data_IF_449014905507
#
_entry.id   IF_449014905507
#
_cell.length_a   1.000
_cell.length_b   1.000
_cell.length_c   1.000
_cell.angle_alpha   90.00
_cell.angle_beta   90.00
_cell.angle_gamma   90.00
#
_symmetry.space_group_name_H-M   'P 1'
#
loop_
_entity.id
_entity.type
_entity.pdbx_description
1 polymer ?
#
# COMPACT_ATOMS: atom_id res chain seq x y z
N UNK A 1 -8.63 -13.26 -3.28
CA UNK A 1 -7.99 -12.38 -2.58
C UNK A 1 -9.14 -12.04 -1.54
N UNK A 2 -10.61 -11.61 -1.90
CA UNK A 2 -11.36 -11.07 -0.88
C UNK A 2 -10.83 -11.23 0.55
N UNK A 3 -11.13 -12.72 0.38
CA UNK A 3 -10.92 -12.88 2.28
C UNK A 3 -9.78 -12.91 2.95
N UNK A 4 -8.26 -12.39 2.02
CA UNK A 4 -7.11 -12.00 3.00
C UNK A 4 -7.44 -10.67 3.58
N UNK A 5 -8.15 -9.62 3.08
CA UNK A 5 -8.46 -7.96 3.69
C UNK A 5 -9.12 -8.51 4.86
N UNK A 6 -9.13 -7.15 5.93
CA UNK A 6 -9.37 -7.53 7.37
C UNK A 6 -10.59 -6.56 7.30
N UNK A 7 -9.99 -5.24 6.75
CA UNK A 7 -10.13 -3.69 7.14
C UNK A 7 -9.36 -2.19 6.10
N UNK A 8 -10.69 -2.24 5.53
CA UNK A 8 -9.79 -0.86 4.60
C UNK A 8 -10.18 0.13 5.36
N UNK A 9 -9.56 1.25 5.54
CA UNK A 9 -9.61 2.80 6.04
C UNK A 9 -9.01 3.23 5.23
N UNK A 10 -9.84 4.51 4.41
CA UNK A 10 -8.97 5.87 3.74
C UNK A 10 -9.20 7.05 3.67
N UNK A 11 -8.01 7.88 4.64
CA UNK A 11 -8.10 9.12 4.65
C UNK A 11 -8.02 9.89 3.11
N UNK A 12 -8.70 11.36 3.82
CA UNK A 12 -8.30 12.39 2.56
C UNK A 12 -8.51 13.75 3.11
N UNK A 13 -6.71 13.87 3.51
CA UNK A 13 -6.74 15.06 4.36
C UNK A 13 -5.65 16.02 4.01
N UNK A 14 -5.65 17.32 3.29
CA UNK A 14 -5.15 18.64 2.77
C UNK A 14 -4.98 18.24 0.93
N UNK A 15 -5.76 17.18 0.68
CA UNK A 15 -5.80 17.25 -0.75
C UNK A 15 -4.71 16.08 -0.99
N UNK A 16 -4.28 14.98 -0.17
CA UNK A 16 -3.60 14.00 0.14
C UNK A 16 -4.80 12.55 0.14
N UNK A 17 -4.64 11.75 -0.41
CA UNK A 17 -5.22 10.69 0.16
C UNK A 17 -4.63 9.48 0.29
N UNK A 18 -4.62 8.83 1.03
CA UNK A 18 -4.19 7.56 1.73
C UNK A 18 -5.26 6.47 2.33
N UNK A 19 -4.48 5.31 1.60
CA UNK A 19 -5.35 4.14 1.91
C UNK A 19 -4.61 3.28 2.81
N UNK A 20 -5.30 2.58 3.67
CA UNK A 20 -4.90 1.75 4.64
C UNK A 20 -5.55 0.55 5.00
N UNK A 21 -5.00 -0.53 4.52
CA UNK A 21 -5.41 -1.96 4.12
C UNK A 21 -4.94 -3.17 5.24
N UNK A 22 -5.84 -3.46 6.07
CA UNK A 22 -5.64 -4.37 7.01
C UNK A 22 -5.37 -5.77 6.50
N UNK A 23 -4.55 -6.68 6.77
CA UNK A 23 -4.69 -8.05 6.23
C UNK A 23 -4.90 -9.08 7.47
N UNK A 24 -5.01 -10.31 7.32
CA UNK A 24 -5.29 -11.43 7.90
C UNK A 24 -4.02 -12.15 7.63
N UNK A 25 -3.45 -11.85 6.82
CA UNK A 25 -1.98 -12.62 6.40
C UNK A 25 -0.99 -11.80 7.70
N UNK A 26 -0.11 -12.11 8.02
CA UNK A 26 0.90 -11.88 9.09
C UNK A 26 1.82 -12.57 8.12
N UNK A 27 3.50 -11.66 8.46
CA UNK A 27 4.79 -11.94 8.54
C UNK A 27 5.52 -12.58 9.15
N UNK A 28 6.34 -14.10 9.00
CA UNK A 28 6.70 -15.08 9.47
C UNK A 28 7.81 -14.61 10.51
N UNK A 29 8.09 -13.54 10.27
CA UNK A 29 8.89 -12.58 11.37
C UNK A 29 8.55 -11.75 12.47
N UNK A 30 7.22 -11.30 12.13
CA UNK A 30 6.72 -10.56 13.21
C UNK A 30 5.31 -11.24 13.23
N UNK A 31 5.04 -12.16 13.04
CA UNK A 31 3.68 -12.97 13.65
C UNK A 31 2.68 -11.60 14.51
N UNK A 32 3.13 -11.50 15.17
CA UNK A 32 2.46 -10.37 16.73
C UNK A 32 2.01 -8.95 15.76
N UNK A 33 2.43 -9.24 15.16
CA UNK A 33 2.14 -7.41 14.20
C UNK A 33 1.43 -7.53 13.13
N UNK A 34 0.26 -7.30 13.13
CA UNK A 34 -0.78 -6.81 12.05
C UNK A 34 -0.09 -6.47 11.11
N UNK A 35 0.11 -7.19 9.50
CA UNK A 35 0.48 -6.64 8.21
C UNK A 35 -0.80 -5.41 7.93
N UNK A 36 0.11 -4.75 7.09
CA UNK A 36 -0.80 -3.75 6.44
C UNK A 36 0.07 -3.11 5.56
N UNK A 37 -1.43 -3.01 4.63
CA UNK A 37 -0.85 -2.55 3.22
C UNK A 37 -1.20 -1.47 2.74
N UNK A 38 -0.49 -0.08 2.80
CA UNK A 38 -0.83 1.22 2.30
C UNK A 38 -0.47 1.97 1.50
N UNK A 39 -1.33 2.60 0.71
CA UNK A 39 -1.17 3.43 -0.46
C UNK A 39 -1.05 5.16 0.14
N UNK A 40 -0.25 5.79 -0.73
CA UNK A 40 -0.61 7.20 -0.50
C UNK A 40 0.03 7.70 -2.02
N UNK A 41 -0.52 9.26 -2.01
CA UNK A 41 0.06 9.72 -3.50
C UNK A 41 1.34 10.11 -3.10
N UNK A 42 1.95 10.11 -2.54
CA UNK A 42 3.75 10.78 -2.63
C UNK A 42 4.42 9.44 -2.87
N UNK A 43 4.49 8.27 -2.16
CA UNK A 43 5.01 6.96 -1.82
C UNK A 43 4.82 5.82 -2.50
N UNK A 44 3.11 5.81 -2.96
CA UNK A 44 2.66 5.05 -3.44
C UNK A 44 2.50 3.66 -2.84
N UNK A 45 2.51 2.26 -3.04
CA UNK A 45 2.58 1.39 -2.21
C UNK A 45 3.61 0.82 -1.05
N UNK A 46 3.36 0.45 -0.18
CA UNK A 46 4.07 0.48 1.37
C UNK A 46 3.38 -1.15 1.59
N UNK A 47 4.14 -1.90 1.92
CA UNK A 47 3.75 -2.77 2.98
C UNK A 47 4.66 -2.27 4.93
N UNK A 48 3.58 -2.08 5.58
CA UNK A 48 4.03 -1.81 6.78
C UNK A 48 2.86 -3.02 7.97
N UNK A 49 4.01 -2.53 9.03
CA UNK A 49 3.49 -3.07 10.44
C UNK A 49 3.10 -2.20 11.53
N UNK A 50 1.82 -2.78 12.10
CA UNK A 50 1.76 -1.99 13.88
C UNK A 50 2.68 -2.33 14.12
N UNK A 51 3.62 -1.56 14.75
CA UNK A 51 4.65 -1.55 16.00
C UNK A 51 4.12 -1.24 17.23
N UNK A 52 2.83 -0.27 17.35
CA UNK A 52 2.53 0.30 18.74
C UNK A 52 1.16 0.14 18.85
N UNK A 53 0.75 0.08 20.05
CA UNK A 53 -0.54 -0.02 19.98
C UNK A 53 -1.87 1.20 20.44
N UNK A 54 -0.81 2.26 19.62
CA UNK A 54 -1.20 3.77 19.48
C UNK A 54 -1.44 3.95 17.93
N UNK A 55 -1.27 2.95 17.09
CA UNK A 55 -1.62 2.81 15.46
C UNK A 55 -0.75 3.46 14.45
N UNK A 56 0.75 3.10 15.43
CA UNK A 56 2.27 3.92 14.92
C UNK A 56 2.44 2.33 13.64
N UNK A 57 2.40 2.86 12.56
CA UNK A 57 2.88 1.75 11.62
C UNK A 57 4.48 2.15 11.16
N UNK A 58 5.19 0.51 11.37
CA UNK A 58 6.49 1.03 10.42
C UNK A 58 6.44 0.33 9.19
N UNK A 59 7.25 0.68 8.02
CA UNK A 59 7.20 0.51 6.80
C UNK A 59 8.41 -0.38 6.82
N UNK A 60 7.91 -1.78 5.91
CA UNK A 60 8.89 -2.86 6.10
C UNK A 60 9.08 -2.79 4.80
N UNK A 61 8.32 -2.83 3.47
CA UNK A 61 8.95 -2.35 2.72
C UNK A 61 8.03 -1.57 1.25
N UNK A 62 8.75 -0.76 0.42
CA UNK A 62 7.74 -0.06 -0.86
C UNK A 62 8.05 -0.72 -1.72
N UNK A 63 7.01 -0.67 -2.68
CA UNK A 63 6.97 -1.44 -4.02
C UNK A 63 7.68 -0.29 -4.91
N UNK A 64 7.56 0.64 -5.42
CA UNK A 64 8.64 1.81 -5.62
C UNK A 64 8.81 2.13 -7.10
N UNK A 65 8.08 0.74 -7.64
CA UNK A 65 8.87 1.31 -9.31
C UNK A 65 7.36 2.34 -10.10
N UNK A 66 5.85 1.75 -9.64
CA UNK A 66 4.79 3.02 -10.00
C UNK A 66 4.05 3.17 -9.07
N UNK A 67 3.52 4.28 -8.73
CA UNK A 67 2.56 4.81 -8.25
C UNK A 67 1.20 4.37 -8.13
N UNK A 68 0.69 3.22 -8.85
CA UNK A 68 -0.69 3.18 -9.28
C UNK A 68 -0.12 1.87 -10.25
N UNK A 69 0.23 0.88 -9.88
CA UNK A 69 0.65 -0.50 -10.65
C UNK A 69 -0.67 -1.63 -10.76
N UNK A 70 -0.19 -2.35 -12.13
CA UNK A 70 -1.29 -3.56 -11.89
C UNK A 70 -1.28 -3.94 -10.54
N UNK A 71 -2.92 -4.25 -10.10
CA UNK A 71 -3.43 -5.03 -9.22
C UNK A 71 -2.97 -6.06 -9.13
N UNK A 72 -2.46 -6.77 -9.93
CA UNK A 72 -1.51 -8.33 -9.98
C UNK A 72 -0.24 -8.05 -9.53
N UNK A 73 0.43 -7.21 -9.19
CA UNK A 73 1.94 -6.77 -8.94
C UNK A 73 2.00 -6.09 -7.48
N UNK A 74 0.28 -5.71 -7.08
CA UNK A 74 -0.34 -5.60 -5.57
C UNK A 74 -0.05 -6.42 -4.55
N UNK A 75 -0.75 -7.48 -5.66
CA UNK A 75 -1.54 -8.84 -5.02
C UNK A 75 0.27 -9.62 -4.96
N UNK A 76 1.69 -9.60 -5.68
CA UNK A 76 2.15 -10.40 -5.53
C UNK A 76 3.24 -10.06 -4.80
N UNK A 77 3.51 -8.81 -4.45
CA UNK A 77 4.24 -8.00 -3.34
C UNK A 77 3.63 -8.49 -1.72
N UNK A 78 2.28 -8.98 -1.85
CA UNK A 78 1.87 -9.00 -0.30
C UNK A 78 1.98 -10.25 -0.30
N UNK A 79 1.82 -11.04 -1.12
CA UNK A 79 2.07 -12.55 -0.76
C UNK A 79 3.71 -12.90 -0.86
N UNK A 80 4.99 -12.25 -1.66
CA UNK A 80 6.23 -12.65 -1.75
C UNK A 80 6.04 -11.86 0.35
N UNK A 81 6.43 -11.27 0.80
CA UNK A 81 6.02 -10.59 2.27
C UNK A 81 5.38 -11.98 3.37
N UNK A 82 4.24 -11.98 2.84
CA UNK A 82 3.60 -13.16 3.91
C UNK A 82 4.39 -14.23 3.42
N UNK A 83 5.32 -14.77 2.59
CA UNK A 83 6.22 -16.03 2.53
C UNK A 83 7.52 -15.59 3.23
N UNK A 84 7.94 -14.23 3.98
CA UNK A 84 8.87 -14.15 4.33
C UNK A 84 10.19 -13.57 3.19
N UNK A 85 9.98 -12.82 1.99
CA UNK A 85 10.40 -12.41 0.64
C UNK A 85 10.41 -11.33 0.96
N UNK A 86 11.61 -10.16 1.04
CA UNK A 86 11.69 -8.82 0.84
C UNK A 86 11.96 -8.00 -0.66
N UNK A 87 10.46 -8.66 -1.04
CA UNK A 87 9.72 -7.90 -2.36
C UNK A 87 10.50 -6.62 -3.02
N UNK A 88 10.37 -5.91 -2.17
CA UNK A 88 10.37 -4.15 -1.95
C UNK A 88 11.66 -3.19 -1.82
N UNK A 89 11.96 -2.10 -1.50
CA UNK A 89 13.13 -1.09 -1.21
C UNK A 89 12.65 -0.92 0.09
N UNK A 90 13.63 -0.91 1.09
CA UNK A 90 13.22 -0.21 2.33
C UNK A 90 13.61 1.60 2.11
N UNK A 91 13.82 2.28 0.92
CA UNK A 91 13.50 3.36 1.10
C UNK A 91 12.38 3.67 0.32
N UNK A 92 11.27 4.74 0.44
CA UNK A 92 10.09 5.42 -0.64
C UNK A 92 10.97 6.50 -1.56
N UNK A 93 10.33 5.72 -2.60
CA UNK A 93 10.09 6.68 -4.23
C UNK A 93 8.92 7.98 -3.59
N UNK A 94 10.10 9.19 -3.63
CA UNK A 94 8.95 10.34 -3.53
C UNK A 94 8.37 10.33 -5.14
N UNK A 95 7.85 10.27 -5.21
CA UNK A 95 6.69 9.95 -7.04
C UNK A 95 6.13 11.62 -6.88
N UNK A 96 5.62 11.73 -6.01
CA UNK A 96 4.80 13.36 -6.16
C UNK A 96 5.59 14.30 -4.90
N UNK A 97 5.16 15.63 -5.29
CA UNK A 97 5.17 16.60 -4.51
C UNK A 97 3.33 16.48 -3.80
N UNK A 98 3.20 16.92 -2.17
CA UNK A 98 1.93 17.15 -2.13
C UNK A 98 0.90 18.01 -2.77
N UNK A 99 -0.22 18.20 -3.61
CA UNK A 99 -0.53 18.89 -4.36
C UNK A 99 -0.37 18.87 -5.45
N UNK A 100 0.97 18.88 -6.32
CA UNK A 100 1.17 18.92 -7.24
C UNK A 100 0.50 18.77 -8.45
N UNK A 101 0.06 19.45 -9.79
CA UNK A 101 -1.27 19.20 -10.84
C UNK A 101 -0.58 18.08 -11.94
N UNK A 102 -0.27 16.91 -10.86
CA UNK A 102 -0.22 15.74 -11.95
C UNK A 102 -1.27 15.01 -12.39
N UNK A 103 -1.02 14.13 -13.27
CA UNK A 103 -2.38 13.18 -14.08
C UNK A 103 -2.41 11.85 -13.26
N UNK A 104 -1.92 11.89 -11.74
CA UNK A 104 -2.52 11.22 -10.63
C UNK A 104 -4.10 10.78 -10.88
N UNK A 105 -4.76 12.01 -11.04
CA UNK A 105 -6.52 11.90 -10.69
C UNK A 105 -6.87 11.20 -11.86
N UNK A 106 -6.28 11.35 -13.58
CA UNK A 106 -6.30 10.87 -14.56
C UNK A 106 -6.23 9.04 -14.49
N UNK A 107 -5.13 8.96 -14.01
CA UNK A 107 -5.00 7.05 -14.04
C UNK A 107 -5.63 6.98 -12.71
N UNK A 108 -6.13 7.39 -11.95
CA UNK A 108 -7.08 6.93 -10.91
C UNK A 108 -8.54 6.23 -12.09
N UNK A 109 -8.92 7.55 -12.21
CA UNK A 109 -9.95 7.21 -13.49
C UNK A 109 -10.28 6.12 -14.50
N UNK A 110 -9.02 5.94 -14.56
CA UNK A 110 -8.67 5.01 -15.83
C UNK A 110 -8.95 3.54 -15.29
N UNK A 111 -7.85 3.43 -14.36
CA UNK A 111 -7.48 2.36 -13.32
C UNK A 111 -8.91 1.55 -12.81
N UNK A 112 -9.91 2.66 -12.49
CA UNK A 112 -11.82 2.86 -11.94
C UNK A 112 -12.11 1.77 -13.12
N UNK A 113 -12.07 2.51 -14.73
CA UNK A 113 -12.69 1.61 -15.72
C UNK A 113 -12.25 0.96 -16.22
N UNK A 114 -11.08 0.70 -16.14
CA UNK A 114 -10.00 -1.25 -16.64
C UNK A 114 -10.92 -2.34 -15.42
N UNK A 115 -11.30 -1.97 -14.51
CA UNK A 115 -11.43 -2.72 -13.17
C UNK A 115 -12.79 -2.87 -13.14
N UNK A 116 -13.82 -2.28 -14.02
CA UNK A 116 -14.61 -2.42 -13.89
C UNK A 116 -15.46 -2.95 -15.13
N UNK A 117 -14.92 -3.16 -16.20
CA UNK A 117 -15.34 -4.17 -17.79
C UNK A 117 -14.58 -5.41 -17.86
#
# INVERSE_FOLDING_TARGET
>A
MADEVDEVDVDVDGGLATVIVLVKSRVPTLADSPLLLTWDEVAGWALRVETSSMGHTTPLAYLGEDILPDPQTVQAFLRDAVHGRNPGTLTATAFRLPNAGDDLETRLAQFLDHERG
#
